data_IF_210012972483
#
_entry.id   IF_210012972483
#
_cell.length_a   1.000
_cell.length_b   1.000
_cell.length_c   1.000
_cell.angle_alpha   90.00
_cell.angle_beta   90.00
_cell.angle_gamma   90.00
#
_symmetry.space_group_name_H-M   'P 1'
#
loop_
_entity.id
_entity.type
_entity.pdbx_description
1 polymer ?
#
# COMPACT_ATOMS: atom_id res chain seq x y z
N UNK A 1 -13.88 -15.69 -16.20
CA UNK A 1 -12.54 -14.44 -15.24
C UNK A 1 -13.02 -13.60 -14.17
N UNK A 2 -12.55 -13.53 -12.94
CA UNK A 2 -12.87 -13.61 -11.79
C UNK A 2 -12.71 -12.11 -11.47
N UNK A 3 -13.97 -11.44 -11.48
CA UNK A 3 -14.16 -10.11 -10.94
C UNK A 3 -13.70 -10.11 -9.44
N UNK A 4 -12.72 -9.68 -8.99
CA UNK A 4 -11.95 -9.12 -7.58
C UNK A 4 -12.96 -7.93 -7.77
N UNK A 5 -14.05 -7.58 -7.38
CA UNK A 5 -14.86 -6.14 -6.40
C UNK A 5 -13.40 -5.84 -6.09
N UNK A 6 -12.87 -4.71 -7.11
CA UNK A 6 -11.47 -4.09 -6.98
C UNK A 6 -12.07 -2.83 -6.00
N UNK A 7 -12.12 -2.24 -4.52
CA UNK A 7 -12.39 -1.61 -3.74
C UNK A 7 -11.74 -0.13 -4.70
N UNK A 8 -11.98 0.60 -5.00
CA UNK A 8 -11.37 2.31 -5.87
C UNK A 8 -11.18 2.65 -4.09
N UNK A 9 -9.90 2.79 -3.62
CA UNK A 9 -9.20 3.73 -2.82
C UNK A 9 -9.30 5.62 -2.80
N UNK A 10 -9.20 5.78 -4.26
CA UNK A 10 -9.02 6.78 -4.50
C UNK A 10 -9.50 7.60 -6.13
N UNK A 11 -10.77 7.50 -6.09
CA UNK A 11 -11.66 7.89 -7.15
C UNK A 11 -10.84 9.00 -7.98
N UNK A 12 -9.76 9.88 -8.06
CA UNK A 12 -9.41 11.21 -8.35
C UNK A 12 -8.68 10.58 -9.53
N UNK A 13 -7.74 9.17 -9.58
CA UNK A 13 -7.00 8.70 -10.08
C UNK A 13 -7.04 6.97 -10.50
N UNK A 14 -8.08 6.59 -10.42
CA UNK A 14 -8.91 5.77 -9.95
C UNK A 14 -8.22 4.23 -9.41
N UNK A 15 -7.48 4.72 -8.48
CA UNK A 15 -6.21 3.55 -7.32
C UNK A 15 -7.10 2.79 -7.08
N UNK A 16 -6.81 1.55 -6.99
CA UNK A 16 -8.04 0.24 -6.44
C UNK A 16 -6.70 -0.34 -5.26
N UNK A 17 -7.50 -1.25 -4.32
CA UNK A 17 -6.63 -1.59 -3.52
C UNK A 17 -5.72 -2.54 -3.51
N UNK A 18 -6.22 -3.35 -4.71
CA UNK A 18 -5.30 -4.47 -5.47
C UNK A 18 -3.97 -3.70 -5.87
N UNK A 19 -3.80 -2.71 -6.92
CA UNK A 19 -2.52 -1.58 -7.02
C UNK A 19 -2.31 -1.48 -6.05
N UNK A 20 -2.50 -1.12 -5.08
CA UNK A 20 -1.51 -0.64 -3.64
C UNK A 20 -1.28 -1.67 -2.98
N UNK A 21 -1.79 -2.92 -2.77
CA UNK A 21 -1.38 -4.40 -2.70
C UNK A 21 -0.14 -4.86 -3.02
N UNK A 22 0.06 -4.90 -4.68
CA UNK A 22 1.18 -4.82 -5.48
C UNK A 22 2.35 -4.05 -5.45
N UNK A 23 1.98 -2.97 -5.33
CA UNK A 23 2.86 -2.44 -5.10
C UNK A 23 3.78 -2.75 -3.90
N UNK A 24 3.04 -2.61 -2.55
CA UNK A 24 3.34 -2.95 -1.07
C UNK A 24 3.92 -4.69 -1.02
N UNK A 25 3.54 -5.12 -1.75
CA UNK A 25 4.22 -6.45 -2.18
C UNK A 25 5.32 -6.64 -2.71
N UNK A 26 5.61 -5.45 -3.90
CA UNK A 26 6.66 -5.81 -4.96
C UNK A 26 7.94 -4.72 -3.89
N UNK A 27 7.43 -3.93 -3.22
CA UNK A 27 8.30 -2.49 -1.86
C UNK A 27 7.93 -2.94 -0.91
N UNK A 28 8.59 -4.40 0.01
CA UNK A 28 7.92 -4.29 1.11
C UNK A 28 8.75 -3.29 2.07
N UNK A 29 9.65 -2.49 1.64
CA UNK A 29 10.38 -1.55 2.48
C UNK A 29 10.25 -0.25 2.01
N UNK A 30 8.99 -0.13 1.02
CA UNK A 30 8.66 1.71 0.55
C UNK A 30 7.96 2.04 1.62
N UNK A 31 7.94 3.63 1.57
CA UNK A 31 6.87 4.62 2.54
C UNK A 31 6.17 5.05 1.80
N UNK A 32 5.16 5.27 2.70
CA UNK A 32 4.14 5.83 1.89
C UNK A 32 4.35 6.96 1.18
N UNK A 33 4.91 7.67 0.94
CA UNK A 33 5.49 8.91 0.15
C UNK A 33 5.73 8.37 -1.07
N UNK A 34 6.70 7.32 -1.08
CA UNK A 34 7.27 6.31 -2.63
C UNK A 34 5.88 5.83 -2.88
N UNK A 35 4.41 5.40 -2.21
CA UNK A 35 3.57 4.94 -2.68
C UNK A 35 2.87 5.94 -3.72
N UNK A 36 2.78 7.13 -2.90
CA UNK A 36 2.28 8.37 -3.67
C UNK A 36 2.99 8.85 -4.66
N UNK A 37 4.05 8.88 -5.12
CA UNK A 37 4.94 9.05 -6.20
C UNK A 37 4.40 7.76 -7.23
N UNK A 38 4.97 6.75 -6.59
CA UNK A 38 4.13 5.79 -7.91
C UNK A 38 3.01 5.70 -8.23
N UNK A 39 1.83 6.10 -7.30
CA UNK A 39 0.70 5.22 -7.74
C UNK A 39 -0.36 6.36 -8.01
N UNK A 40 0.16 7.58 -7.95
CA UNK A 40 -0.08 8.73 -7.42
C UNK A 40 -1.43 8.92 -6.80
N UNK A 41 -1.56 8.31 -5.67
CA UNK A 41 -2.60 8.46 -4.16
C UNK A 41 -2.21 9.82 -4.04
N UNK A 42 -3.89 10.24 -3.44
CA UNK A 42 -3.79 11.65 -2.85
C UNK A 42 -2.66 12.76 -2.83
N UNK A 43 -2.35 12.79 -4.54
CA UNK A 43 -1.83 13.63 -5.10
C UNK A 43 -2.69 14.86 -5.40
N UNK A 44 -3.58 14.49 -6.19
CA UNK A 44 -4.83 15.31 -6.33
C UNK A 44 -5.82 16.38 -5.53
N UNK A 45 -7.07 15.46 -4.99
CA UNK A 45 -7.78 16.13 -3.78
C UNK A 45 -7.74 16.15 -2.22
N UNK A 46 -6.52 15.32 -2.04
CA UNK A 46 -5.97 14.65 -0.47
C UNK A 46 -7.21 14.00 0.38
N UNK A 47 -8.24 13.70 -0.12
CA UNK A 47 -9.47 12.90 1.07
C UNK A 47 -9.11 11.63 1.21
N UNK A 48 -8.72 10.86 -0.10
CA UNK A 48 -8.36 9.51 0.23
C UNK A 48 -6.97 9.50 1.13
N UNK A 49 -6.37 10.21 1.50
CA UNK A 49 -4.57 10.31 1.95
C UNK A 49 -5.29 9.40 3.44
N UNK A 50 -5.90 9.54 4.01
CA UNK A 50 -6.09 8.66 5.17
C UNK A 50 -6.39 7.70 5.39
N UNK A 51 -7.38 6.62 4.58
CA UNK A 51 -7.70 5.97 4.45
C UNK A 51 -6.95 4.58 3.15
N UNK A 52 -5.75 5.62 2.51
CA UNK A 52 -4.65 4.79 1.58
C UNK A 52 -3.85 4.57 2.36
N UNK A 53 -3.37 5.61 3.64
CA UNK A 53 -2.51 5.35 4.47
C UNK A 53 -2.89 4.40 5.55
N UNK A 54 -3.86 4.53 6.13
CA UNK A 54 -4.43 3.18 6.86
C UNK A 54 -4.57 1.66 6.34
N UNK A 55 -5.01 1.73 5.29
CA UNK A 55 -4.80 0.51 4.12
C UNK A 55 -2.98 -0.07 4.27
N UNK A 56 -2.46 1.06 3.85
CA UNK A 56 -0.95 0.95 3.68
C UNK A 56 -0.18 0.01 5.06
N UNK A 57 -0.53 1.10 5.96
CA UNK A 57 -0.15 0.70 7.68
C UNK A 57 -0.69 -1.32 8.09
N UNK A 58 -1.66 -0.99 7.30
CA UNK A 58 -2.41 -2.25 7.85
C UNK A 58 -2.07 -3.77 6.91
N UNK A 59 -1.33 -3.01 5.71
CA UNK A 59 -0.56 -4.19 4.40
C UNK A 59 0.84 -4.09 5.07
N UNK A 60 1.44 -3.14 5.76
CA UNK A 60 2.59 -3.26 6.39
C UNK A 60 2.80 -4.32 7.56
N UNK A 61 1.89 -4.15 8.37
CA UNK A 61 1.56 -5.29 9.71
C UNK A 61 1.50 -6.49 9.43
N UNK A 62 0.35 -6.75 8.17
CA UNK A 62 1.10 -7.99 7.65
C UNK A 62 2.27 -8.95 7.33
N UNK A 63 2.79 -8.15 6.37
CA UNK A 63 3.93 -7.97 6.22
C UNK A 63 5.30 -8.19 7.05
N UNK A 64 4.95 -7.40 7.89
CA UNK A 64 5.94 -7.72 9.56
C UNK A 64 6.41 -8.54 9.94
N UNK A 65 5.49 -9.35 10.19
CA UNK A 65 6.05 -10.66 10.43
C UNK A 65 7.00 -11.40 9.50
N UNK A 66 7.34 -11.28 8.60
CA UNK A 66 8.42 -11.58 7.69
C UNK A 66 9.42 -10.81 7.81
N UNK A 67 9.64 -9.61 8.40
CA UNK A 67 10.79 -8.72 8.30
C UNK A 67 11.55 -8.68 9.91
N UNK A 68 10.42 -9.10 10.76
CA UNK A 68 10.84 -9.21 12.06
C UNK A 68 11.71 -10.89 12.62
N UNK A 69 11.77 -11.75 11.46
CA UNK A 69 12.44 -12.84 11.24
C UNK A 69 14.11 -12.73 10.48
N UNK A 70 14.15 -11.60 9.80
CA UNK A 70 15.47 -11.26 9.21
C UNK A 70 16.38 -10.13 9.69
N UNK A 71 15.78 -9.43 11.06
CA UNK A 71 16.42 -9.06 11.56
C UNK A 71 17.26 -9.23 13.03
N UNK A 72 16.73 -11.00 13.41
CA UNK A 72 16.96 -11.82 14.16
C UNK A 72 18.37 -12.51 14.31
N UNK A 73 18.51 -12.07 13.39
CA UNK A 73 20.46 -13.31 13.11
C UNK A 73 21.48 -12.38 13.29
N UNK A 74 21.36 -10.89 13.74
CA UNK A 74 22.15 -9.62 14.04
C UNK A 74 22.60 -9.83 15.76
N UNK A 75 22.33 -10.94 16.88
CA UNK A 75 22.82 -10.53 18.17
C UNK A 75 23.01 -12.42 18.92
#
# INVERSE_FOLDING_TARGET
MAEKRNTIVCHCKMITINEIKKFASKYPNASFNELMLATGVSTGCGRCKLLAQTHFDNLRKTNGKETQLLFKFER
#
